data_IF_529250623756
#
_entry.id   IF_529250623756
#
_cell.length_a   1.000
_cell.length_b   1.000
_cell.length_c   1.000
_cell.angle_alpha   90.00
_cell.angle_beta   90.00
_cell.angle_gamma   90.00
#
_symmetry.space_group_name_H-M   'P 1'
#
loop_
_entity.id
_entity.type
_entity.pdbx_description
1 polymer ?
#
# COMPACT_ATOMS: atom_id res chain seq x y z
N UNK A 1 -1.22 -22.63 15.12
CA UNK A 1 -0.05 -22.59 15.50
C UNK A 1 0.02 -20.95 16.50
N UNK A 2 1.20 -21.30 17.58
CA UNK A 2 1.07 -19.82 18.38
C UNK A 2 2.21 -19.42 18.21
N UNK A 3 1.89 -18.17 17.47
CA UNK A 3 2.47 -16.70 16.95
C UNK A 3 3.77 -16.61 18.19
N UNK A 4 5.01 -16.79 17.77
CA UNK A 4 5.82 -16.39 18.94
C UNK A 4 6.21 -14.96 18.73
N UNK A 5 6.59 -13.89 19.67
CA UNK A 5 7.37 -12.78 19.61
C UNK A 5 8.49 -12.79 18.76
N UNK A 6 8.86 -11.72 18.04
CA UNK A 6 9.89 -11.43 17.03
C UNK A 6 11.11 -11.42 17.83
N UNK A 7 11.07 -10.48 18.86
CA UNK A 7 12.02 -9.90 19.49
C UNK A 7 11.32 -10.55 21.35
N UNK A 8 12.71 -10.64 22.01
CA UNK A 8 12.51 -11.25 23.44
C UNK A 8 12.14 -9.73 24.51
N UNK A 9 12.23 -10.33 25.95
CA UNK A 9 11.26 -9.19 26.74
C UNK A 9 12.83 -8.19 27.10
N UNK A 10 14.17 -8.60 26.73
CA UNK A 10 15.01 -8.31 27.30
C UNK A 10 15.54 -7.38 25.97
N UNK A 11 15.16 -7.80 24.37
CA UNK A 11 15.59 -6.35 23.58
C UNK A 11 14.25 -5.70 23.49
N UNK A 12 13.18 -5.60 24.47
CA UNK A 12 12.43 -4.52 24.39
C UNK A 12 12.77 -3.74 25.45
N UNK A 13 12.79 -4.29 26.65
CA UNK A 13 13.88 -3.28 27.62
C UNK A 13 14.69 -2.57 27.04
N UNK A 14 15.90 -3.25 26.47
CA UNK A 14 16.89 -2.10 25.86
C UNK A 14 16.24 -1.13 24.58
N UNK A 15 15.65 -1.41 24.02
CA UNK A 15 14.92 -0.69 22.92
C UNK A 15 13.54 0.52 23.82
N UNK A 16 13.47 -0.07 24.75
CA UNK A 16 12.82 1.67 25.60
C UNK A 16 13.82 2.32 26.19
N UNK A 17 14.79 2.17 26.57
CA UNK A 17 15.74 3.16 26.79
C UNK A 17 16.14 3.78 25.77
N UNK A 18 16.13 3.76 24.68
CA UNK A 18 16.17 4.61 23.89
C UNK A 18 15.05 5.59 22.86
N UNK A 19 13.69 4.31 22.89
CA UNK A 19 12.35 4.80 21.95
C UNK A 19 11.67 4.69 23.60
N UNK A 20 11.03 5.63 24.03
CA UNK A 20 10.28 5.64 25.21
C UNK A 20 8.64 5.24 24.44
N UNK A 21 8.02 4.19 25.22
CA UNK A 21 6.92 4.07 25.01
C UNK A 21 5.56 5.11 25.21
N UNK A 22 4.71 5.15 23.91
CA UNK A 22 3.88 3.72 23.47
C UNK A 22 5.01 3.96 21.95
N UNK A 23 5.48 2.78 20.89
CA UNK A 23 6.24 2.71 19.87
C UNK A 23 5.62 1.84 18.87
N UNK A 24 5.50 1.93 17.77
CA UNK A 24 5.20 0.64 17.08
C UNK A 24 6.61 -0.25 16.70
N UNK A 25 6.68 -1.53 16.94
CA UNK A 25 7.86 -2.08 16.29
C UNK A 25 7.98 -3.10 14.72
N UNK A 26 8.39 -2.74 13.85
CA UNK A 26 8.44 -3.83 12.80
C UNK A 26 9.47 -4.79 12.93
N UNK A 27 8.79 -6.04 12.49
CA UNK A 27 9.37 -6.78 12.18
C UNK A 27 10.19 -6.74 10.15
N UNK A 28 11.03 -6.32 10.08
CA UNK A 28 11.38 -6.06 8.48
C UNK A 28 11.93 -7.52 7.72
N UNK A 29 12.07 -8.37 9.04
CA UNK A 29 12.55 -9.83 8.02
C UNK A 29 11.08 -10.43 7.89
N UNK A 30 10.51 -10.59 8.60
CA UNK A 30 8.79 -11.06 8.64
C UNK A 30 8.35 -10.60 7.22
N UNK A 31 8.12 -8.54 7.56
CA UNK A 31 7.45 -8.37 6.28
C UNK A 31 8.30 -8.76 4.91
N UNK A 32 9.66 -8.98 4.90
CA UNK A 32 10.61 -9.82 3.11
C UNK A 32 10.51 -11.02 3.12
N UNK A 33 9.93 -11.90 3.92
CA UNK A 33 9.91 -13.13 4.19
C UNK A 33 8.28 -13.35 3.48
N UNK A 34 7.28 -12.72 4.39
CA UNK A 34 5.58 -12.49 3.38
C UNK A 34 5.68 -12.20 2.13
N UNK A 35 6.32 -11.02 1.96
CA UNK A 35 6.42 -10.46 0.33
C UNK A 35 6.73 -11.47 -0.69
N UNK A 36 7.86 -11.90 -0.52
CA UNK A 36 8.82 -13.03 -0.87
C UNK A 36 7.44 -14.45 -1.23
N UNK A 37 7.20 -14.73 -0.13
CA UNK A 37 5.92 -16.12 -0.39
C UNK A 37 4.93 -15.70 -0.92
N UNK A 38 4.47 -14.54 -0.82
CA UNK A 38 2.94 -13.84 -1.87
C UNK A 38 3.73 -14.09 -3.14
N UNK A 39 4.37 -13.66 -4.25
CA UNK A 39 4.80 -13.07 -4.92
C UNK A 39 5.35 -14.53 -5.69
N UNK A 40 5.89 -15.35 -4.63
CA UNK A 40 6.25 -17.06 -5.28
C UNK A 40 4.72 -17.35 -5.18
N UNK A 41 3.92 -17.94 -4.63
CA UNK A 41 2.58 -18.55 -4.39
C UNK A 41 1.70 -18.14 -5.63
N UNK A 42 1.91 -17.15 -6.22
CA UNK A 42 1.59 -16.44 -7.37
C UNK A 42 2.03 -16.37 -8.74
N UNK A 43 3.36 -17.23 -8.40
CA UNK A 43 4.47 -16.78 -9.83
C UNK A 43 4.07 -18.00 -11.25
N UNK A 44 2.97 -18.52 -10.51
CA UNK A 44 2.19 -19.01 -12.09
C UNK A 44 1.39 -18.20 -12.92
N UNK A 45 0.90 -17.25 -12.08
CA UNK A 45 0.44 -15.54 -13.17
C UNK A 45 0.96 -14.95 -13.47
N UNK A 46 2.12 -14.55 -14.27
CA UNK A 46 2.85 -13.70 -14.93
C UNK A 46 2.09 -11.98 -14.76
N UNK A 47 0.65 -11.84 -14.30
CA UNK A 47 -0.06 -10.71 -14.40
C UNK A 47 -0.53 -10.50 -13.01
N UNK A 48 -0.14 -11.10 -11.97
CA UNK A 48 0.08 -11.14 -10.81
C UNK A 48 0.49 -10.46 -9.95
N UNK A 49 -0.09 -9.21 -9.51
CA UNK A 49 0.88 -8.35 -8.77
C UNK A 49 -0.24 -7.73 -7.36
N UNK A 50 0.48 -8.03 -5.99
CA UNK A 50 -0.14 -7.46 -4.78
C UNK A 50 -0.06 -5.88 -4.67
N UNK A 51 -1.39 -5.69 -4.39
CA UNK A 51 -1.80 -3.77 -3.90
C UNK A 51 -1.93 -4.18 -2.24
N UNK A 52 -0.80 -3.12 -1.53
CA UNK A 52 -0.40 -3.24 -0.12
C UNK A 52 -1.55 -2.43 0.32
N UNK A 53 -2.61 -2.18 1.14
CA UNK A 53 -3.68 -1.39 1.66
C UNK A 53 -3.01 -0.25 2.64
N UNK A 54 -2.30 0.88 2.25
CA UNK A 54 -1.81 2.33 2.46
C UNK A 54 -2.40 2.40 4.08
N UNK A 55 -3.26 2.81 4.28
CA UNK A 55 -4.42 2.94 5.37
C UNK A 55 -3.82 1.33 6.69
N UNK A 56 -3.63 0.62 5.98
CA UNK A 56 -3.55 -0.34 7.29
C UNK A 56 -1.66 -0.18 7.86
N UNK A 57 -0.71 0.44 7.51
CA UNK A 57 0.16 0.68 7.68
C UNK A 57 1.21 2.22 6.84
N UNK A 58 0.41 3.46 6.78
CA UNK A 58 1.31 4.42 6.13
C UNK A 58 2.52 4.87 6.21
N UNK A 59 3.73 4.13 6.28
CA UNK A 59 4.58 4.07 6.75
C UNK A 59 5.73 4.20 5.24
N UNK A 60 6.43 5.49 5.16
CA UNK A 60 7.19 5.10 3.80
C UNK A 60 8.48 4.08 3.87
N UNK A 61 8.88 3.42 4.78
CA UNK A 61 10.18 2.52 4.87
C UNK A 61 9.40 1.23 4.59
N UNK A 62 8.01 0.88 5.43
CA UNK A 62 7.31 -0.33 4.58
C UNK A 62 6.86 -0.67 3.47
N UNK A 63 5.97 0.61 2.62
CA UNK A 63 5.96 1.14 1.09
C UNK A 63 6.97 0.84 0.71
N UNK A 64 8.67 0.96 0.72
CA UNK A 64 10.04 1.12 0.24
C UNK A 64 10.27 -0.28 0.26
N UNK A 65 9.95 -1.62 1.42
CA UNK A 65 10.38 -2.58 1.67
C UNK A 65 8.93 -3.47 0.49
N UNK A 66 8.44 -2.96 0.43
CA UNK A 66 7.11 -3.59 -0.27
C UNK A 66 7.43 -3.94 -1.73
N UNK A 67 7.67 -2.42 -2.35
CA UNK A 67 8.87 -2.01 -3.63
C UNK A 67 9.17 -3.10 -3.68
N UNK A 68 10.49 -3.30 -3.39
CA UNK A 68 11.53 -4.60 -3.43
C UNK A 68 10.61 -5.68 -4.01
N UNK A 69 9.64 -5.81 -3.90
CA UNK A 69 9.14 -7.46 -4.12
C UNK A 69 7.77 -7.29 -5.55
N UNK A 70 7.92 -5.84 -5.83
CA UNK A 70 7.03 -5.58 -7.46
C UNK A 70 5.40 -5.39 -6.38
N UNK A 71 5.48 -5.05 -5.07
CA UNK A 71 4.11 -4.63 -4.46
C UNK A 71 3.81 -3.64 -5.00
N UNK A 72 2.69 -3.22 -5.24
CA UNK A 72 1.83 -2.09 -5.54
C UNK A 72 1.29 -1.50 -4.13
N UNK A 73 0.67 0.11 -4.34
CA UNK A 73 0.02 0.45 -3.16
C UNK A 73 -1.73 0.56 -3.35
N UNK A 74 -2.21 -0.01 -2.39
CA UNK A 74 -3.71 0.24 -2.53
C UNK A 74 -4.17 1.89 -1.60
N UNK A 75 -4.46 2.53 -2.38
CA UNK A 75 -4.39 4.03 -1.77
C UNK A 75 -6.50 4.47 -1.61
N UNK A 76 -6.82 4.47 -0.38
CA UNK A 76 -8.05 4.71 -0.15
C UNK A 76 -8.35 6.70 -0.10
N UNK A 77 -7.50 7.41 -0.34
CA UNK A 77 -7.32 8.99 0.04
C UNK A 77 -6.64 9.64 -0.97
N UNK A 78 -6.60 10.85 -0.93
CA UNK A 78 -5.50 11.18 -1.59
C UNK A 78 -4.33 11.66 -1.03
N UNK A 79 -4.29 11.69 0.78
CA UNK A 79 -2.88 11.81 1.23
C UNK A 79 -2.37 10.38 0.85
N UNK A 80 -2.77 9.08 0.94
CA UNK A 80 -2.13 7.30 0.73
C UNK A 80 -1.84 7.76 -0.78
N UNK A 81 -2.21 8.43 -1.95
CA UNK A 81 -1.41 8.77 -3.11
C UNK A 81 -0.59 9.74 -3.52
N UNK A 82 -0.50 10.97 -2.59
CA UNK A 82 0.49 11.56 -2.47
C UNK A 82 1.72 10.82 -1.44
N UNK A 83 1.56 10.03 -0.34
CA UNK A 83 2.81 9.14 0.17
C UNK A 83 2.78 8.42 -1.18
N UNK A 84 2.07 7.35 -1.81
CA UNK A 84 2.64 6.34 -3.02
C UNK A 84 3.52 7.28 -3.78
N UNK A 85 2.87 8.48 -4.73
CA UNK A 85 3.72 8.98 -5.19
C UNK A 85 4.98 9.60 -5.23
N UNK A 86 5.40 10.01 -3.61
CA UNK A 86 6.55 10.56 -3.02
C UNK A 86 7.61 9.51 -2.50
N UNK A 87 6.71 8.08 -3.03
CA UNK A 87 8.22 7.33 -2.65
C UNK A 87 8.38 6.39 -4.55
N UNK A 88 7.62 7.32 -5.28
CA UNK A 88 8.62 7.05 -6.28
C UNK A 88 7.48 5.34 -6.82
N UNK A 89 6.28 5.38 -6.75
CA UNK A 89 5.58 4.37 -7.13
C UNK A 89 5.22 4.84 -8.24
N UNK A 90 5.19 3.92 -9.53
CA UNK A 90 4.67 4.60 -10.80
C UNK A 90 3.25 4.35 -11.02
N UNK A 91 2.53 4.83 -11.79
CA UNK A 91 0.69 5.06 -11.95
C UNK A 91 0.01 3.11 -11.53
N UNK A 92 1.34 2.62 -12.54
CA UNK A 92 0.83 0.73 -12.87
C UNK A 92 0.72 0.31 -11.16
N UNK A 93 1.53 0.71 -10.48
CA UNK A 93 1.43 0.18 -8.96
C UNK A 93 1.10 0.63 -8.01
N UNK A 94 -0.26 1.95 -8.60
CA UNK A 94 -0.89 2.70 -7.57
C UNK A 94 -2.22 1.96 -7.46
N UNK A 95 -3.45 1.41 -6.96
CA UNK A 95 -4.83 1.43 -7.24
C UNK A 95 -5.10 2.77 -6.34
N UNK A 96 -5.97 3.52 -6.97
CA UNK A 96 -7.47 4.23 -5.93
C UNK A 96 -8.52 3.45 -5.94
N UNK A 97 -8.82 3.02 -4.59
CA UNK A 97 -10.48 2.07 -4.37
C UNK A 97 -10.69 3.40 -3.07
N UNK A 98 -11.85 4.24 -3.69
CA UNK A 98 -12.23 4.83 -2.24
C UNK A 98 -13.74 4.94 -2.79
N UNK A 99 -14.43 5.14 -1.27
CA UNK A 99 -15.74 4.68 -1.68
C UNK A 99 -16.43 6.11 -1.58
N UNK A 100 -16.23 7.10 -1.29
CA UNK A 100 -16.57 8.28 -0.87
C UNK A 100 -15.72 9.23 -1.26
N UNK A 101 -16.06 9.57 -2.83
CA UNK A 101 -14.36 10.00 -3.19
C UNK A 101 -14.84 11.52 -3.90
N UNK A 102 -14.45 12.53 -3.67
CA UNK A 102 -14.77 13.83 -3.97
C UNK A 102 -13.74 14.23 -5.24
N UNK A 103 -14.07 14.85 -6.06
CA UNK A 103 -14.20 14.78 -7.87
C UNK A 103 -11.91 15.12 -7.89
N UNK A 104 -11.69 15.98 -7.15
CA UNK A 104 -10.22 16.73 -6.79
C UNK A 104 -9.26 15.37 -6.71
N UNK A 105 -9.79 14.47 -6.00
CA UNK A 105 -9.01 13.02 -6.02
C UNK A 105 -8.98 12.19 -7.32
N UNK A 106 -9.85 11.77 -8.01
CA UNK A 106 -9.60 11.14 -9.33
C UNK A 106 -8.91 12.05 -9.57
N UNK A 107 -8.97 13.37 -10.43
CA UNK A 107 -8.19 13.92 -10.70
C UNK A 107 -6.55 14.07 -10.52
N UNK A 108 -6.17 13.96 -9.15
CA UNK A 108 -4.75 13.63 -8.72
C UNK A 108 -4.48 12.68 -8.96
N UNK A 109 -5.18 11.41 -8.89
CA UNK A 109 -5.08 9.95 -9.13
C UNK A 109 -5.05 9.84 -10.64
N UNK A 110 -5.44 10.45 -11.56
CA UNK A 110 -5.76 10.37 -12.89
C UNK A 110 -4.11 10.79 -13.06
N UNK A 111 -3.93 11.87 -13.13
CA UNK A 111 -2.44 12.84 -13.12
C UNK A 111 -1.43 11.92 -13.22
N UNK A 112 -1.58 11.06 -11.87
CA UNK A 112 -0.29 10.36 -11.18
C UNK A 112 -0.13 9.16 -12.09
N UNK A 113 -1.26 9.27 -12.94
CA UNK A 113 -1.58 7.53 -13.73
C UNK A 113 -2.16 6.31 -12.99
N UNK A 114 -2.44 6.43 -11.96
CA UNK A 114 -2.85 5.39 -11.22
C UNK A 114 -3.69 4.95 -11.44
N UNK A 115 -4.10 3.51 -11.50
CA UNK A 115 -5.16 2.76 -11.35
C UNK A 115 -6.59 3.24 -11.19
N UNK A 116 -7.54 3.76 -11.47
CA UNK A 116 -8.87 3.68 -10.71
C UNK A 116 -9.85 2.50 -10.47
N UNK A 117 -10.15 2.34 -9.12
CA UNK A 117 -11.16 1.31 -9.34
C UNK A 117 -12.48 1.79 -8.83
N UNK A 118 -13.29 1.65 -9.62
CA UNK A 118 -14.73 2.74 -9.49
C UNK A 118 -15.87 1.36 -9.27
N UNK A 119 -16.31 1.16 -7.65
CA UNK A 119 -17.00 0.54 -7.17
C UNK A 119 -18.53 1.02 -7.04
N UNK A 120 -18.73 2.38 -7.65
CA UNK A 120 -20.11 3.00 -8.17
C UNK A 120 -20.26 3.59 -9.30
N UNK A 121 -21.16 3.45 -10.07
CA UNK A 121 -21.36 4.85 -11.23
C UNK A 121 -21.55 5.68 -11.30
N UNK A 122 -21.92 6.21 -9.70
CA UNK A 122 -22.80 7.29 -9.46
C UNK A 122 -20.88 8.54 -9.36
N UNK A 123 -19.93 8.33 -9.33
CA UNK A 123 -18.74 9.39 -9.58
C UNK A 123 -18.39 9.91 -10.99
N UNK A 124 -18.36 8.72 -11.94
CA UNK A 124 -18.20 9.00 -13.21
C UNK A 124 -18.68 9.71 -13.95
N UNK A 125 -19.82 10.15 -13.38
CA UNK A 125 -20.82 11.27 -14.57
C UNK A 125 -20.70 12.77 -13.77
N UNK A 126 -19.32 12.73 -12.69
CA UNK A 126 -19.30 14.23 -12.29
C UNK A 126 -17.74 14.26 -12.67
N UNK A 127 -16.97 13.50 -13.17
CA UNK A 127 -15.50 13.49 -13.21
C UNK A 127 -14.62 14.01 -14.56
N UNK A 128 -15.71 13.24 -15.52
CA UNK A 128 -15.32 13.62 -16.76
C UNK A 128 -13.86 12.51 -16.99
N UNK A 129 -13.81 11.62 -16.09
CA UNK A 129 -12.63 11.13 -16.81
C UNK A 129 -12.60 9.94 -17.58
N UNK A 130 -12.16 10.14 -18.81
CA UNK A 130 -12.20 9.20 -19.73
C UNK A 130 -11.98 7.65 -19.33
N UNK A 131 -12.67 7.15 -19.67
CA UNK A 131 -13.04 5.62 -19.71
C UNK A 131 -11.93 5.31 -20.01
N UNK A 132 -10.86 5.16 -19.56
CA UNK A 132 -9.20 4.29 -20.02
C UNK A 132 -9.79 2.48 -19.56
N UNK A 133 -10.38 1.97 -19.90
CA UNK A 133 -10.35 0.76 -20.02
C UNK A 133 -11.17 0.14 -18.80
N UNK A 134 -12.47 -0.11 -18.95
CA UNK A 134 -13.11 -1.02 -18.45
C UNK A 134 -12.55 -2.53 -18.33
N UNK A 135 -12.26 -3.08 -17.36
CA UNK A 135 -11.94 -4.60 -17.34
C UNK A 135 -13.38 -5.18 -17.47
#
# INVERSE_FOLDING_TARGET
MSKKPFVTKEQIEEIVKTYPTPFHLYDEKGIRENAKAVKEAFAWNPGFREYFAVKATPNPFILNILKEYDCGCDCASQTELMLADSQGFDGKHIMFSSNDTPAYEYKFADKIGAIINLDDFTPVSYTHLRAHETL
#
